data_IF_780232900795
#
_entry.id   IF_780232900795
#
_cell.length_a   1.000
_cell.length_b   1.000
_cell.length_c   1.000
_cell.angle_alpha   90.00
_cell.angle_beta   90.00
_cell.angle_gamma   90.00
#
_symmetry.space_group_name_H-M   'P 1'
#
loop_
_entity.id
_entity.type
_entity.pdbx_description
1 polymer ?
#
# COMPACT_ATOMS: atom_id res chain seq x y z
N UNK A 1 -2.87 4.87 -1.76
CA UNK A 1 -2.57 3.67 -1.97
C UNK A 1 -3.73 2.30 -1.66
N UNK A 2 -4.08 1.82 -2.62
CA UNK A 2 -5.64 0.84 -2.51
C UNK A 2 -4.74 -0.44 -2.60
N UNK A 3 -5.82 -1.53 -2.44
CA UNK A 3 -5.93 -2.83 -2.95
C UNK A 3 -6.14 -2.83 -4.23
N UNK A 4 -5.80 -3.74 -4.96
CA UNK A 4 -6.26 -3.77 -6.61
C UNK A 4 -7.67 -4.94 -6.07
N UNK A 5 -7.44 -5.86 -5.84
CA UNK A 5 -8.76 -6.58 -5.23
C UNK A 5 -9.14 -7.37 -6.66
N UNK A 6 -8.53 -7.58 -8.00
CA UNK A 6 -8.44 -8.10 -9.18
C UNK A 6 -9.56 -9.55 -8.66
N UNK A 7 -10.58 -9.44 -9.09
CA UNK A 7 -11.32 -10.16 -9.37
C UNK A 7 -12.86 -9.72 -8.10
N UNK A 8 -12.90 -8.88 -7.55
CA UNK A 8 -14.21 -8.31 -7.30
C UNK A 8 -15.21 -6.82 -7.89
N UNK A 9 -15.87 -7.04 -8.88
CA UNK A 9 -16.24 -5.93 -9.13
C UNK A 9 -16.90 -4.34 -8.96
N UNK A 10 -16.85 -4.08 -8.11
CA UNK A 10 -17.02 -2.81 -7.36
C UNK A 10 -15.57 -2.38 -6.59
N UNK A 11 -14.83 -3.28 -6.18
CA UNK A 11 -13.30 -2.70 -5.79
C UNK A 11 -12.92 -1.86 -6.53
N UNK A 12 -12.84 -2.82 -8.10
CA UNK A 12 -11.85 -2.72 -9.14
C UNK A 12 -12.45 -1.35 -9.94
N UNK A 13 -13.82 -0.78 -9.89
CA UNK A 13 -14.70 0.18 -10.57
C UNK A 13 -14.14 1.39 -9.44
N UNK A 14 -13.64 1.49 -8.08
CA UNK A 14 -13.60 2.42 -7.62
C UNK A 14 -12.17 2.51 -7.81
N UNK A 15 -11.35 1.94 -8.37
CA UNK A 15 -9.59 1.66 -8.52
C UNK A 15 -9.32 2.57 -10.16
N UNK A 16 -10.81 2.26 -10.94
CA UNK A 16 -10.71 3.05 -12.13
C UNK A 16 -10.99 4.05 -11.97
N UNK A 17 -12.40 4.53 -10.87
CA UNK A 17 -12.80 5.72 -10.92
C UNK A 17 -11.73 6.81 -10.16
N UNK A 18 -11.00 6.48 -9.56
CA UNK A 18 -9.64 7.01 -9.01
C UNK A 18 -8.88 7.00 -9.64
N UNK A 19 -8.49 6.47 -10.66
CA UNK A 19 -7.38 6.37 -11.95
C UNK A 19 -7.61 7.91 -12.76
N UNK A 20 -9.04 7.48 -13.13
CA UNK A 20 -9.59 8.67 -13.87
C UNK A 20 -9.92 9.82 -13.23
N UNK A 21 -10.08 10.09 -12.48
CA UNK A 21 -10.38 11.29 -11.84
C UNK A 21 -8.87 12.33 -11.15
N UNK A 22 -7.68 11.48 -11.72
CA UNK A 22 -6.38 12.36 -11.93
C UNK A 22 -6.93 13.91 -12.33
N UNK A 23 -6.28 14.72 -11.68
CA UNK A 23 -6.25 16.12 -12.29
C UNK A 23 -5.08 17.08 -11.77
N UNK A 24 -5.02 17.95 -12.38
CA UNK A 24 -4.00 19.07 -11.69
C UNK A 24 -3.61 19.55 -10.32
N UNK A 25 -4.24 18.87 -9.34
CA UNK A 25 -4.56 19.27 -7.44
C UNK A 25 -3.71 17.50 -7.68
N UNK A 26 -3.99 16.42 -8.51
CA UNK A 26 -3.33 15.37 -7.67
C UNK A 26 -2.05 15.40 -7.20
N UNK A 27 -1.77 14.47 -6.06
CA UNK A 27 -0.07 14.85 -5.43
C UNK A 27 0.87 13.77 -6.37
N UNK A 28 0.18 12.84 -6.91
CA UNK A 28 0.83 11.43 -8.06
C UNK A 28 0.06 10.39 -8.21
N UNK A 29 0.31 9.59 -8.90
CA UNK A 29 -0.16 8.49 -9.51
C UNK A 29 -0.94 7.57 -8.94
N UNK A 30 -2.02 6.92 -8.69
CA UNK A 30 -2.72 6.14 -7.27
C UNK A 30 -0.97 5.03 -7.52
N UNK A 31 -1.41 4.36 -6.41
CA UNK A 31 -0.43 3.05 -5.85
C UNK A 31 -1.42 1.83 -5.99
N UNK A 32 -1.78 0.86 -6.63
CA UNK A 32 -2.46 -0.28 -6.09
C UNK A 32 -1.40 -1.10 -5.97
N UNK A 33 -1.53 -2.59 -4.83
CA UNK A 33 -0.98 -3.41 -4.23
C UNK A 33 -1.78 -4.43 -4.96
N UNK A 34 -1.46 -5.32 -6.17
CA UNK A 34 -1.41 -6.70 -5.92
C UNK A 34 -2.22 -8.01 -5.22
N UNK A 35 -3.71 -8.26 -5.81
CA UNK A 35 -4.19 -8.32 -4.80
C UNK A 35 -4.68 -7.93 -3.29
N UNK A 36 -4.02 -7.74 -2.75
CA UNK A 36 -3.99 -6.89 -1.13
C UNK A 36 -2.55 -6.29 -0.59
N UNK A 37 -2.79 -5.37 0.22
CA UNK A 37 -1.96 -5.16 1.23
C UNK A 37 -0.80 -6.16 2.25
N UNK A 38 -1.65 -7.14 2.63
CA UNK A 38 -1.56 -8.36 3.12
C UNK A 38 -0.53 -9.05 2.50
N UNK A 39 -0.57 -9.29 1.33
CA UNK A 39 -0.03 -10.28 0.10
C UNK A 39 0.85 -9.48 0.20
N UNK A 40 0.87 -8.57 -0.66
CA UNK A 40 2.21 -7.61 -0.81
C UNK A 40 3.51 -7.86 0.31
N UNK A 41 2.60 -7.51 1.83
CA UNK A 41 3.78 -7.77 2.87
C UNK A 41 4.06 -8.70 3.21
N UNK A 42 3.36 -10.50 2.56
CA UNK A 42 3.43 -11.38 3.03
C UNK A 42 3.14 -12.09 3.98
N UNK A 43 2.06 -11.31 4.77
CA UNK A 43 1.09 -12.18 5.67
C UNK A 43 -0.51 -12.54 5.32
N UNK A 44 -0.72 -13.23 6.20
CA UNK A 44 -2.14 -14.32 5.67
C UNK A 44 -3.02 -13.40 5.90
N UNK A 45 -4.28 -13.50 4.79
CA UNK A 45 -4.95 -12.78 4.85
C UNK A 45 -5.74 -12.86 5.98
N UNK A 46 -6.63 -12.26 6.92
CA UNK A 46 -7.45 -12.30 7.57
C UNK A 46 -8.59 -12.95 7.07
N UNK A 47 -9.42 -14.02 8.23
CA UNK A 47 -11.05 -14.17 8.00
C UNK A 47 -11.91 -13.30 8.16
N UNK A 48 -11.66 -12.42 8.88
CA UNK A 48 -12.70 -11.08 9.33
C UNK A 48 -11.82 -9.85 9.09
N UNK A 49 -13.05 -8.68 9.36
CA UNK A 49 -12.37 -7.36 9.09
C UNK A 49 -11.79 -7.09 10.33
N UNK A 50 -10.85 -7.63 10.48
CA UNK A 50 -9.50 -7.47 11.37
C UNK A 50 -8.09 -7.18 10.82
N UNK A 51 -8.29 -6.47 9.59
CA UNK A 51 -6.31 -6.59 8.31
C UNK A 51 -6.12 -5.36 9.40
N UNK A 52 -6.63 -4.05 9.94
CA UNK A 52 -5.98 -3.46 10.60
C UNK A 52 -5.36 -3.82 12.03
N UNK A 53 -5.70 -4.34 12.75
CA UNK A 53 -5.48 -5.05 14.40
C UNK A 53 -4.34 -6.01 14.15
N UNK A 54 -4.36 -6.73 12.86
CA UNK A 54 -3.34 -8.01 12.57
C UNK A 54 -2.45 -7.38 11.88
N UNK A 55 -2.45 -6.50 11.45
CA UNK A 55 -1.05 -6.11 10.77
C UNK A 55 -0.42 -5.45 11.30
N UNK A 56 -1.18 -4.23 12.65
CA UNK A 56 -0.45 -3.94 13.43
C UNK A 56 0.53 -4.73 14.19
N UNK A 57 0.04 -5.94 14.93
CA UNK A 57 0.36 -6.64 15.70
C UNK A 57 1.54 -7.14 14.92
N UNK A 58 1.64 -7.40 13.56
CA UNK A 58 3.08 -8.21 12.78
C UNK A 58 3.68 -6.87 12.70
N UNK A 59 3.60 -5.59 12.79
CA UNK A 59 4.33 -4.48 12.60
C UNK A 59 5.22 -4.69 14.04
N UNK A 60 4.66 -4.36 15.31
CA UNK A 60 5.19 -4.30 16.28
C UNK A 60 5.73 -5.20 16.31
N UNK A 61 5.14 -7.02 16.17
CA UNK A 61 6.12 -7.99 16.86
C UNK A 61 7.19 -8.49 15.82
N UNK A 62 7.67 -7.06 15.03
CA UNK A 62 8.50 -7.57 13.63
C UNK A 62 8.37 -8.76 13.06
N UNK A 63 6.84 -9.31 12.69
CA UNK A 63 6.97 -10.50 11.88
C UNK A 63 6.78 -10.05 10.14
N UNK A 64 6.70 -8.77 9.93
CA UNK A 64 7.09 -8.35 8.14
C UNK A 64 8.55 -8.26 7.93
N UNK A 65 9.11 -8.81 7.40
CA UNK A 65 10.65 -8.82 6.63
C UNK A 65 10.49 -7.36 6.45
N UNK A 66 12.37 -7.07 6.46
CA UNK A 66 12.72 -5.99 6.32
C UNK A 66 12.66 -5.14 5.00
N UNK A 67 13.05 -6.17 3.74
CA UNK A 67 12.84 -5.91 2.32
C UNK A 67 11.42 -5.26 1.94
N UNK A 68 10.09 -6.00 2.07
CA UNK A 68 9.05 -6.18 2.23
C UNK A 68 8.27 -4.23 3.36
N UNK A 69 9.26 -4.39 4.29
CA UNK A 69 8.97 -3.03 4.83
C UNK A 69 9.28 -1.65 4.14
N UNK A 70 10.40 -1.69 3.60
CA UNK A 70 11.52 -0.86 2.78
C UNK A 70 10.88 -0.79 1.25
N UNK A 71 9.84 -1.49 0.78
CA UNK A 71 9.16 -1.69 -0.28
C UNK A 71 8.04 -0.63 -0.15
N UNK A 72 7.03 -1.21 1.49
CA UNK A 72 6.36 -0.19 1.63
C UNK A 72 6.56 1.08 1.56
N UNK A 73 7.62 1.38 2.05
CA UNK A 73 7.83 2.83 2.19
C UNK A 73 8.46 3.68 1.24
N UNK A 74 8.71 2.78 -0.09
CA UNK A 74 9.21 3.18 -1.69
C UNK A 74 7.81 3.58 -1.98
N UNK A 75 6.68 2.43 -1.68
CA UNK A 75 5.55 2.54 -2.55
C UNK A 75 4.81 3.89 -2.00
N UNK A 76 4.55 3.94 -0.23
CA UNK A 76 4.23 5.12 0.21
C UNK A 76 4.93 6.52 -0.52
N UNK A 77 6.31 6.67 -0.42
CA UNK A 77 7.03 7.88 -1.17
C UNK A 77 6.33 7.87 -2.01
N UNK A 78 6.25 7.30 -3.14
CA UNK A 78 5.83 7.26 -4.81
C UNK A 78 3.91 7.47 -5.01
N UNK A 79 3.08 6.88 -3.47
CA UNK A 79 1.98 7.70 -3.60
C UNK A 79 1.82 9.28 -3.40
N UNK A 80 2.86 9.50 -2.39
CA UNK A 80 2.63 11.05 -2.08
C UNK A 80 3.93 11.94 -2.98
N UNK A 81 4.38 11.31 -3.94
CA UNK A 81 5.35 12.25 -4.78
C UNK A 81 6.52 12.67 -3.69
N UNK A 82 7.14 11.86 -3.07
CA UNK A 82 8.11 11.71 -1.78
C UNK A 82 9.37 11.40 -2.51
N UNK A 83 10.60 12.48 -2.56
CA UNK A 83 11.60 12.00 -3.48
C UNK A 83 12.09 10.60 -2.48
N UNK A 84 12.75 9.72 -3.35
CA UNK A 84 12.99 8.21 -3.05
C UNK A 84 15.02 8.80 -2.52
N UNK A 85 15.53 8.93 -1.07
CA UNK A 85 16.48 9.10 -0.70
C UNK A 85 16.94 10.35 0.39
N UNK A 86 15.67 10.62 1.03
CA UNK A 86 15.37 12.10 1.67
C UNK A 86 16.20 11.57 3.36
N UNK A 87 16.50 10.32 3.48
CA UNK A 87 16.45 9.73 4.67
C UNK A 87 18.14 9.68 4.71
N UNK A 88 18.86 9.52 3.64
CA UNK A 88 20.13 9.47 3.23
C UNK A 88 21.00 10.50 4.22
N UNK A 89 20.64 12.01 4.50
CA UNK A 89 21.08 12.91 4.91
C UNK A 89 20.82 13.48 6.56
N UNK A 90 20.43 12.30 7.06
CA UNK A 90 20.34 12.56 8.70
C UNK A 90 20.83 11.47 9.49
N UNK A 91 21.86 10.83 8.43
CA UNK A 91 22.61 9.95 9.11
C UNK A 91 24.46 10.17 9.70
#
# INVERSE_FOLDING_TARGET
MLDDDKGKEHQGAVNDLVEASANGHTLAAPVTFADCLETFLGLPIPAKDKKPIEILKAVTNGQIAADKLQALRAEFCRALAIPQGADEQLA
#
